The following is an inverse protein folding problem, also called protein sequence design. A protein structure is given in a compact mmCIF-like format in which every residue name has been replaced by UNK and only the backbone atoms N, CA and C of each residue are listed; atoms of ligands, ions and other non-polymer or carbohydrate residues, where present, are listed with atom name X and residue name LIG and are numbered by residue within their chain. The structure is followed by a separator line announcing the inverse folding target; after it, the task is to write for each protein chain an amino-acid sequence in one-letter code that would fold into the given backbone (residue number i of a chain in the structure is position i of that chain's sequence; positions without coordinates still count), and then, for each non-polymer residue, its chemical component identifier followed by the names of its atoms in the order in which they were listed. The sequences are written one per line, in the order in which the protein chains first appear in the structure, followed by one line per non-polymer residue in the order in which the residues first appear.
data_IF_840316978006
#
_entry.id   IF_840316978006
#
_cell.length_a   1.000
_cell.length_b   1.000
_cell.length_c   1.000
_cell.angle_alpha   90.00
_cell.angle_beta   90.00
_cell.angle_gamma   90.00
#
_symmetry.space_group_name_H-M   'P 1'
#
loop_
_entity.id
_entity.type
_entity.pdbx_description
1 polymer ?
#
# COMPACT_ATOMS: atom_id res chain seq x y z
N UNK A 1 -14.15 7.32 12.42
CA UNK A 1 -12.94 6.91 11.65
C UNK A 1 -12.27 6.14 11.71
N UNK A 2 -11.16 4.86 11.44
CA UNK A 2 -10.13 4.13 11.76
C UNK A 2 -9.15 5.37 11.86
N UNK A 3 -8.59 4.92 12.84
CA UNK A 3 -7.08 5.22 13.03
C UNK A 3 -6.05 4.34 12.71
N UNK A 4 -6.37 3.10 12.62
CA UNK A 4 -5.43 2.47 11.83
C UNK A 4 -4.72 2.35 10.83
N UNK A 5 -5.78 2.92 9.90
CA UNK A 5 -5.31 3.35 8.31
C UNK A 5 -6.05 4.88 8.00
N UNK A 6 -5.88 5.70 8.49
CA UNK A 6 -6.52 7.35 7.78
C UNK A 6 -6.10 7.72 6.55
N UNK A 7 -5.33 7.04 5.61
CA UNK A 7 -5.86 7.31 4.16
C UNK A 7 -7.16 6.25 3.53
N UNK A 8 -6.93 5.14 4.11
CA UNK A 8 -8.12 3.73 3.59
C UNK A 8 -9.41 4.94 3.98
N UNK A 9 -9.56 4.76 5.04
CA UNK A 9 -10.87 5.98 5.90
C UNK A 9 -11.20 7.00 5.44
N UNK A 10 -10.08 8.26 4.84
CA UNK A 10 -10.61 8.96 4.20
C UNK A 10 -10.87 8.90 2.50
N UNK A 11 -10.07 7.93 1.83
CA UNK A 11 -10.19 7.51 0.65
C UNK A 11 -11.96 6.99 0.61
N UNK A 12 -12.43 6.12 1.60
CA UNK A 12 -13.60 5.94 1.67
C UNK A 12 -14.69 6.76 1.83
N UNK A 13 -14.14 7.53 2.33
CA UNK A 13 -15.52 8.88 3.18
C UNK A 13 -15.40 9.83 1.74
N UNK A 14 -14.35 10.26 1.33
CA UNK A 14 -14.30 10.96 -0.38
C UNK A 14 -15.03 10.75 -0.96
N UNK A 15 -15.01 9.16 -1.38
CA UNK A 15 -15.15 8.70 -2.76
C UNK A 15 -14.33 8.70 -3.95
N UNK A 16 -12.52 8.86 -3.06
CA UNK A 16 -11.77 8.77 -4.16
C UNK A 16 -10.50 8.41 -3.84
N UNK A 17 -9.48 7.96 -4.50
CA UNK A 17 -8.68 7.02 -3.99
C UNK A 17 -7.42 7.64 -3.93
N UNK A 18 -7.24 8.80 -5.36
CA UNK A 18 -5.84 9.52 -5.01
C UNK A 18 -5.65 10.74 -4.38
N UNK A 19 -5.90 10.04 -2.89
CA UNK A 19 -5.39 10.94 -1.55
C UNK A 19 -4.72 10.45 -0.46
N UNK A 20 -4.02 10.72 0.15
CA UNK A 20 -3.36 10.48 1.20
C UNK A 20 -3.69 11.03 3.08
N UNK A 21 -3.69 9.94 3.68
CA UNK A 21 -4.09 10.97 4.98
C UNK A 21 -3.30 10.59 6.12
N UNK A 22 -3.11 11.43 6.98
CA UNK A 22 -1.84 11.31 8.59
C UNK A 22 -2.53 11.81 9.55
N UNK A 23 -2.25 11.87 10.47
CA UNK A 23 -2.91 12.15 11.88
C UNK A 23 -1.57 13.36 12.26
N UNK A 24 -1.72 14.83 12.54
CA UNK A 24 -1.05 15.76 13.28
C UNK A 24 -1.78 16.31 14.30
N UNK A 25 -1.21 15.65 15.50
CA UNK A 25 -1.95 15.70 16.97
C UNK A 25 -3.38 15.04 16.72
N UNK A 26 -4.01 16.33 17.28
CA UNK A 26 -6.04 16.15 16.82
C UNK A 26 -6.56 16.39 15.27
N UNK A 27 -5.39 16.98 14.41
CA UNK A 27 -5.76 17.38 12.95
C UNK A 27 -5.29 15.94 11.90
N UNK A 28 -7.05 16.13 10.89
CA UNK A 28 -6.35 15.14 10.11
C UNK A 28 -5.69 15.93 8.47
N UNK A 29 -4.12 15.70 8.03
CA UNK A 29 -3.82 15.69 7.11
C UNK A 29 -4.18 15.03 5.87
N UNK A 30 -4.77 16.21 5.05
CA UNK A 30 -5.03 15.27 3.74
C UNK A 30 -3.74 15.83 2.67
N UNK A 31 -3.50 15.01 2.00
CA UNK A 31 -2.54 15.11 0.80
C UNK A 31 -2.95 14.31 -0.75
N UNK A 32 -3.43 15.33 -2.02
CA UNK A 32 -3.25 14.65 -2.84
C UNK A 32 -2.15 13.39 -3.73
N UNK A 33 -2.16 12.52 -3.81
CA UNK A 33 -1.58 11.70 -4.46
C UNK A 33 -2.09 11.49 -6.15
N UNK A 34 -0.32 11.22 -6.72
CA UNK A 34 -0.18 10.91 -8.37
C UNK A 34 -0.32 9.26 -8.32
N UNK A 35 -1.46 9.09 -9.14
CA UNK A 35 -1.23 7.73 -9.59
C UNK A 35 0.09 7.69 -10.75
N UNK A 36 0.80 6.33 -10.11
CA UNK A 36 1.96 5.91 -10.93
C UNK A 36 1.36 4.36 -11.22
N UNK A 37 1.28 3.78 -13.00
CA UNK A 37 1.50 2.90 -12.81
C UNK A 37 2.83 2.03 -12.70
N UNK A 38 2.70 0.38 -11.54
CA UNK A 38 4.21 0.16 -10.98
C UNK A 38 4.41 -0.85 -12.86
N UNK A 39 5.43 -1.01 -13.09
CA UNK A 39 6.44 -2.14 -13.59
C UNK A 39 6.15 -3.11 -13.40
N UNK A 40 5.96 -3.68 -12.27
CA UNK A 40 6.21 -5.25 -11.91
C UNK A 40 5.46 -5.33 -10.51
N UNK A 41 4.61 -5.74 -10.40
CA UNK A 41 4.10 -6.59 -9.04
C UNK A 41 4.38 -8.18 -9.08
N UNK A 42 5.40 -8.11 -7.72
CA UNK A 42 5.46 -9.28 -7.28
C UNK A 42 4.39 -10.18 -6.51
N UNK A 43 4.00 -10.91 -7.14
CA UNK A 43 2.83 -11.98 -6.15
C UNK A 43 3.15 -12.93 -5.24
N UNK A 44 4.60 -12.49 -4.57
CA UNK A 44 5.03 -13.92 -4.03
C UNK A 44 5.37 -12.46 -2.82
N UNK A 45 5.04 -12.88 -1.38
CA UNK A 45 4.87 -12.59 -0.22
C UNK A 45 7.11 -12.60 -0.06
N UNK A 46 7.94 -13.66 -0.46
CA UNK A 46 8.56 -14.24 -0.70
C UNK A 46 9.95 -13.48 -1.46
N UNK A 47 11.09 -12.62 -0.99
CA UNK A 47 12.24 -11.77 -1.90
C UNK A 47 13.29 -12.34 -1.50
N UNK A 48 13.78 -12.96 -2.31
CA UNK A 48 15.11 -13.99 -1.83
C UNK A 48 14.77 -15.17 -0.86
N UNK A 49 15.39 -15.19 0.23
CA UNK A 49 15.36 -15.88 1.79
C UNK A 49 14.50 -15.56 2.57
N UNK A 50 13.64 -14.49 2.22
CA UNK A 50 12.94 -13.30 3.77
C UNK A 50 11.32 -13.87 3.01
N UNK A 51 10.57 -13.65 3.92
CA UNK A 51 9.19 -13.43 3.86
C UNK A 51 8.43 -11.98 4.35
N UNK A 52 7.75 -10.98 3.39
CA UNK A 52 7.75 -9.96 3.98
C UNK A 52 5.71 -9.96 3.84
N UNK A 53 5.60 -9.13 4.81
CA UNK A 53 3.75 -9.53 5.15
C UNK A 53 3.28 -8.17 3.81
N UNK A 54 3.61 -7.71 3.14
CA UNK A 54 2.89 -6.90 1.93
C UNK A 54 4.25 -7.06 0.86
N UNK A 55 3.11 -7.37 -0.57
CA UNK A 55 3.78 -7.47 -2.03
C UNK A 55 4.40 -6.71 -2.21
N UNK A 56 5.43 -6.59 -2.61
CA UNK A 56 6.58 -5.79 -3.72
C UNK A 56 6.52 -5.72 -4.92
N UNK A 57 6.85 -4.19 -5.04
CA UNK A 57 6.30 -3.46 -6.35
C UNK A 57 7.77 -2.65 -6.70
N UNK A 58 7.80 -2.68 -7.97
CA UNK A 58 8.95 -1.93 -8.81
C UNK A 58 8.03 -0.91 -9.28
N UNK A 59 8.86 0.39 -8.65
CA UNK A 59 8.40 1.73 -8.96
C UNK A 59 9.66 2.50 -9.37
N UNK A 60 9.15 3.56 -11.15
CA UNK A 60 10.81 3.95 -11.21
C UNK A 60 12.12 3.43 -10.81
N UNK A 61 11.82 1.99 -11.11
CA UNK A 61 13.36 1.24 -10.80
C UNK A 61 13.82 1.22 -9.47
N UNK A 62 12.53 1.63 -8.31
CA UNK A 62 12.94 1.25 -7.19
C UNK A 62 12.25 0.25 -6.53
N UNK A 63 12.60 -0.75 -5.67
CA UNK A 63 11.29 -1.70 -4.90
C UNK A 63 10.87 -1.18 -3.58
N UNK A 64 9.75 -1.19 -3.87
CA UNK A 64 8.17 -0.29 -2.83
C UNK A 64 7.99 -1.54 -2.17
N UNK A 65 7.16 -1.61 -0.96
CA UNK A 65 6.29 -2.50 -0.59
C UNK A 65 4.69 -1.87 -0.61
N UNK A 66 3.88 -2.25 -1.39
CA UNK A 66 2.10 -1.95 -1.32
C UNK A 66 1.18 -2.33 -0.46
N UNK A 67 0.70 -1.58 0.11
CA UNK A 67 -0.38 -2.36 0.97
C UNK A 67 -2.14 -2.43 0.24
N UNK A 68 -2.35 -3.20 0.80
CA UNK A 68 -3.38 -3.94 0.25
C UNK A 68 -4.72 -3.22 0.05
N UNK A 69 -5.19 -1.88 0.75
CA UNK A 69 -6.31 -1.17 1.22
C UNK A 69 -6.24 0.33 0.23
N UNK A 70 -5.03 0.66 0.35
CA UNK A 70 -4.80 2.46 -0.04
C UNK A 70 -4.09 2.14 -1.48
N UNK A 71 -3.40 1.15 -1.46
CA UNK A 71 -2.28 0.48 -2.51
C UNK A 71 -1.48 1.84 -2.72
N UNK A 72 -0.66 2.43 -1.13
CA UNK A 72 0.15 3.66 -0.99
C UNK A 72 1.25 2.72 -0.77
N UNK A 73 2.38 3.17 -1.20
CA UNK A 73 4.11 3.03 -0.80
C UNK A 73 4.46 2.90 0.07
N UNK A 74 5.06 1.76 0.66
CA UNK A 74 6.12 2.03 1.83
C UNK A 74 7.35 1.78 0.83
N UNK A 75 8.13 2.35 1.88
CA UNK A 75 9.77 2.32 1.61
C UNK A 75 9.88 0.65 2.28
N UNK A 76 9.04 -0.02 3.02
CA UNK A 76 9.45 -1.00 3.82
C UNK A 76 8.21 -2.09 4.21
N UNK A 77 8.43 -3.13 4.33
CA UNK A 77 7.46 -3.98 5.09
C UNK A 77 8.12 -5.02 6.03
N UNK A 78 7.28 -5.36 7.34
CA UNK A 78 7.81 -6.09 8.10
C UNK A 78 8.28 -7.51 7.58
N UNK A 79 8.95 -8.12 8.04
CA UNK A 79 9.52 -9.26 7.92
C UNK A 79 9.17 -9.86 8.64
N UNK A 80 8.30 -11.61 8.22
CA UNK A 80 7.64 -11.90 8.95
C UNK A 80 8.19 -13.62 8.12
N UNK A 81 7.70 -14.89 9.43
CA UNK A 81 8.25 -16.29 9.41
C UNK A 81 7.95 -16.72 8.12
N UNK A 82 8.69 -17.61 7.46
CA UNK A 82 8.76 -18.33 6.04
C UNK A 82 7.97 -19.67 6.82
N UNK A 83 6.79 -20.47 6.18
CA UNK A 83 5.87 -19.95 5.16
C UNK A 83 4.96 -18.50 5.04
N UNK A 84 5.05 -17.89 4.15
CA UNK A 84 4.03 -16.60 4.72
C UNK A 84 2.76 -17.42 4.58
N UNK A 85 2.14 -17.20 6.12
CA UNK A 85 0.56 -17.21 5.68
C UNK A 85 -0.58 -15.99 6.17
N UNK A 86 -1.68 -16.10 4.98
CA UNK A 86 -2.33 -15.00 5.12
C UNK A 86 -3.12 -14.58 6.67
N UNK A 87 -3.16 -13.02 6.70
CA UNK A 87 -4.05 -12.80 8.20
C UNK A 87 -5.42 -13.25 8.12
N UNK A 88 -6.28 -14.14 8.95
CA UNK A 88 -7.34 -14.60 8.56
C UNK A 88 -8.32 -13.54 8.09
N UNK A 89 -8.24 -12.24 8.23
CA UNK A 89 -9.10 -11.14 7.77
C UNK A 89 -8.68 -10.71 6.55
N UNK A 90 -7.64 -11.22 5.40
CA UNK A 90 -7.63 -11.02 4.24
C UNK A 90 -8.56 -11.76 3.08
N UNK A 91 -9.74 -11.10 2.85
CA UNK A 91 -10.43 -11.51 1.83
C UNK A 91 -9.83 -11.98 1.11
N UNK A 92 -10.19 -13.16 -0.27
CA UNK A 92 -9.57 -13.29 -1.21
C UNK A 92 -9.94 -12.43 -2.54
N UNK A 93 -10.58 -11.50 -2.34
CA UNK A 93 -10.97 -10.45 -3.37
C UNK A 93 -9.56 -9.63 -2.84
N UNK A 94 -8.90 -9.04 -1.96
CA UNK A 94 -8.02 -7.66 -1.94
C UNK A 94 -6.68 -8.52 -2.43
N UNK A 95 -6.52 -9.75 -2.60
CA UNK A 95 -4.92 -10.11 -3.10
C UNK A 95 -5.41 -10.74 -4.64
N UNK A 96 -6.64 -10.54 -5.27
CA UNK A 96 -6.85 -10.53 -6.78
C UNK A 96 -7.23 -9.19 -7.33
N UNK A 97 -7.00 -8.06 -6.25
CA UNK A 97 -7.24 -6.55 -6.77
C UNK A 97 -5.74 -5.74 -7.32
N UNK A 98 -5.16 -6.38 -6.49
CA UNK A 98 -3.44 -6.13 -6.55
C UNK A 98 -2.67 -6.60 -8.28
N UNK A 99 -3.78 -7.58 -8.38
CA UNK A 99 -3.17 -8.80 -9.39
C UNK A 99 -2.83 -8.51 -11.00
N UNK A 100 -4.19 -7.31 -10.73
CA UNK A 100 -5.11 -7.18 -12.03
C UNK A 100 -3.83 -6.19 -12.93
N UNK A 101 -3.80 -6.19 -14.34
CA UNK A 101 -2.92 -5.58 -15.52
C UNK A 101 -3.77 -4.19 -15.19
N UNK A 102 -4.29 -3.95 -14.82
CA UNK A 102 -4.97 -2.12 -14.55
C UNK A 102 -4.63 -1.67 -13.41
N UNK A 103 -3.59 -2.27 -12.68
CA UNK A 103 -3.08 -1.42 -11.32
C UNK A 103 -2.43 -0.31 -11.15
N UNK A 104 -3.12 0.74 -10.54
CA UNK A 104 -2.01 1.77 -10.34
C UNK A 104 -1.76 1.71 -8.43
N UNK A 105 -0.62 1.97 -8.33
CA UNK A 105 -0.32 2.42 -6.85
C UNK A 105 -0.13 3.91 -6.55
N UNK A 106 0.10 4.35 -5.46
CA UNK A 106 -0.58 6.01 -4.89
C UNK A 106 1.08 6.64 -4.47
N UNK A 107 1.32 6.97 -4.70
CA UNK A 107 2.95 8.27 -4.58
C UNK A 107 1.73 9.18 -3.77
N UNK A 108 2.89 9.30 -2.42
CA UNK A 108 2.51 10.88 -1.47
C UNK A 108 4.26 11.36 -1.87
N UNK A 109 4.20 12.32 -2.51
CA UNK A 109 5.24 13.31 -2.49
C UNK A 109 5.52 13.87 -1.03
N UNK A 110 6.17 13.28 0.37
CA UNK A 110 6.55 13.49 1.56
C UNK A 110 7.39 14.62 0.73
N UNK A 111 6.64 15.94 1.46
CA UNK A 111 7.69 16.89 1.65
C UNK A 111 8.57 16.81 2.43
N UNK A 112 9.85 16.95 1.87
CA UNK A 112 10.97 16.79 2.76
C UNK A 112 11.19 18.17 3.88
N UNK A 113 11.28 17.59 5.07
CA UNK A 113 11.43 18.81 6.29
C UNK A 113 12.62 19.47 5.85
#
# INVERSE_FOLDING_TARGET
MSVKNPTAATCTLLGRSDVAARYVGDSLLITSCYSIKPKTVHEDHRLADKCYELLHTEVNNQLMSMTPLDHDLAAQSPEVPCPWTPPKMISKSETLDILSDSYEAMVVFKAAK
#
